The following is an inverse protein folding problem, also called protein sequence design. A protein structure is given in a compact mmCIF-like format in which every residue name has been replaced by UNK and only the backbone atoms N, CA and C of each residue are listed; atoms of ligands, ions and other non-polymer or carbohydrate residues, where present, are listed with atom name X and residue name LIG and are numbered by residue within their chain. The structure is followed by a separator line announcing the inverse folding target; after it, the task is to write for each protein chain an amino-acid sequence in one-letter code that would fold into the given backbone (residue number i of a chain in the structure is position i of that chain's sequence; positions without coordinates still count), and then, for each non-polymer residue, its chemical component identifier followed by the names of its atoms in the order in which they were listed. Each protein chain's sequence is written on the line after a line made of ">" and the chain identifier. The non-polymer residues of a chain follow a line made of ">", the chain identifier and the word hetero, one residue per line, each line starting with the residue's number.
data_IF_180612382132
#
_entry.id   IF_180612382132
#
_cell.length_a   1.000
_cell.length_b   1.000
_cell.length_c   1.000
_cell.angle_alpha   90.00
_cell.angle_beta   90.00
_cell.angle_gamma   90.00
#
_symmetry.space_group_name_H-M   'P 1'
#
loop_
_entity.id
_entity.type
_entity.pdbx_description
1 polymer ?
#
# COMPACT_ATOMS: atom_id res chain seq x y z
N UNK A 1 -26.06 18.20 -21.63
CA UNK A 1 -24.79 17.81 -20.55
C UNK A 1 -23.82 17.73 -21.04
N UNK A 2 -22.74 18.57 -21.90
CA UNK A 2 -21.71 18.19 -22.63
C UNK A 2 -20.87 19.87 -22.41
N UNK A 3 -21.23 20.54 -21.57
CA UNK A 3 -20.30 21.67 -21.22
C UNK A 3 -19.70 21.70 -20.15
N UNK A 4 -19.70 20.62 -18.82
CA UNK A 4 -19.32 20.06 -17.96
C UNK A 4 -18.07 19.72 -17.80
N UNK A 5 -17.73 18.62 -19.20
CA UNK A 5 -16.89 17.89 -19.52
C UNK A 5 -15.31 19.13 -19.82
N UNK A 6 -15.57 19.63 -20.42
CA UNK A 6 -14.41 20.30 -20.70
C UNK A 6 -13.65 21.29 -19.80
N UNK A 7 -14.62 21.96 -18.85
CA UNK A 7 -14.05 22.45 -17.57
C UNK A 7 -13.06 21.36 -16.75
N UNK A 8 -13.29 20.12 -16.75
CA UNK A 8 -12.24 19.35 -15.44
C UNK A 8 -10.96 19.19 -15.99
N UNK A 9 -10.93 19.25 -17.17
CA UNK A 9 -9.46 18.66 -18.18
C UNK A 9 -8.84 20.32 -17.71
N UNK A 10 -9.09 20.97 -17.88
CA UNK A 10 -8.41 22.37 -17.88
C UNK A 10 -7.57 22.89 -16.56
N UNK A 11 -8.59 22.10 -15.41
CA UNK A 11 -8.27 22.02 -14.19
C UNK A 11 -6.89 21.45 -13.38
N UNK A 12 -6.62 20.43 -14.47
CA UNK A 12 -5.72 19.17 -14.13
C UNK A 12 -3.98 19.66 -14.86
N UNK A 13 -3.82 20.46 -15.35
CA UNK A 13 -2.68 21.64 -15.79
C UNK A 13 -2.12 22.63 -15.13
N UNK A 14 -3.02 23.42 -14.10
CA UNK A 14 -2.48 24.26 -13.11
C UNK A 14 -1.50 23.87 -12.06
N UNK A 15 -1.59 22.11 -11.23
CA UNK A 15 -0.82 21.62 -10.50
C UNK A 15 0.44 21.58 -10.29
N UNK A 16 1.13 21.78 -11.48
CA UNK A 16 2.06 21.12 -12.02
C UNK A 16 3.63 22.17 -11.04
N UNK A 17 2.89 23.31 -11.45
CA UNK A 17 3.87 24.77 -10.87
C UNK A 17 4.66 24.81 -9.83
N UNK A 18 4.19 24.21 -8.61
CA UNK A 18 4.80 23.88 -7.04
C UNK A 18 6.04 23.53 -6.64
N UNK A 19 6.20 22.39 -7.73
CA UNK A 19 7.90 21.49 -7.60
C UNK A 19 8.64 22.41 -8.24
N UNK A 20 8.18 23.12 -9.17
CA UNK A 20 9.06 24.40 -10.23
C UNK A 20 9.36 25.17 -9.58
N UNK A 21 8.55 26.09 -8.80
CA UNK A 21 9.04 27.03 -8.11
C UNK A 21 10.50 27.14 -7.02
N UNK A 22 9.63 26.19 -6.49
CA UNK A 22 11.12 25.62 -5.14
C UNK A 22 12.30 26.35 -5.36
N UNK A 23 12.29 25.42 -6.72
CA UNK A 23 14.24 24.97 -7.43
C UNK A 23 14.18 26.35 -7.99
N UNK A 24 13.19 27.40 -8.18
CA UNK A 24 13.99 28.50 -8.82
C UNK A 24 14.43 29.44 -7.75
N UNK A 25 13.60 29.36 -6.58
CA UNK A 25 14.15 29.98 -5.36
C UNK A 25 15.56 29.78 -4.65
N UNK A 26 15.90 27.87 -4.61
CA UNK A 26 16.97 27.45 -4.55
C UNK A 26 17.94 28.34 -5.20
N UNK A 27 17.94 28.01 -6.45
CA UNK A 27 18.86 28.51 -7.81
C UNK A 27 19.13 30.14 -7.83
N UNK A 28 18.01 31.01 -7.28
CA UNK A 28 18.41 32.52 -7.13
C UNK A 28 19.25 32.71 -5.58
N UNK A 29 18.83 32.09 -4.78
CA UNK A 29 19.31 32.58 -3.47
C UNK A 29 20.93 31.59 -3.38
N UNK A 30 21.13 30.93 -4.13
CA UNK A 30 22.88 30.81 -4.66
C UNK A 30 23.31 31.91 -5.28
N UNK A 31 22.40 32.40 -6.46
CA UNK A 31 23.14 33.09 -7.51
C UNK A 31 23.62 34.05 -6.86
N UNK A 32 22.40 34.46 -5.64
CA UNK A 32 22.74 35.63 -4.53
C UNK A 32 24.18 36.08 -3.72
N UNK A 33 23.76 34.48 -3.12
CA UNK A 33 25.03 33.82 -2.16
C UNK A 33 26.65 34.03 -2.87
N UNK A 34 26.52 33.39 -4.10
CA UNK A 34 27.99 33.66 -4.91
C UNK A 34 28.47 34.92 -5.75
N UNK A 35 27.73 35.35 -5.89
CA UNK A 35 27.24 37.07 -6.59
C UNK A 35 27.85 37.84 -4.98
N UNK A 36 27.63 37.70 -4.40
CA UNK A 36 27.83 38.51 -2.57
C UNK A 36 29.08 38.81 -2.34
N UNK A 37 30.18 37.75 -3.12
CA UNK A 37 31.19 37.31 -2.79
C UNK A 37 31.97 36.62 -0.97
N UNK A 38 30.83 36.02 -0.80
CA UNK A 38 31.05 35.61 0.88
C UNK A 38 31.74 34.38 0.78
N UNK A 39 31.46 33.71 -0.06
CA UNK A 39 32.17 32.03 -0.77
C UNK A 39 33.93 32.37 -0.62
N UNK A 40 33.98 33.67 -0.67
CA UNK A 40 35.34 33.73 -1.02
C UNK A 40 36.07 33.44 -2.25
N UNK A 41 35.43 32.74 -3.66
CA UNK A 41 35.39 32.34 -4.66
C UNK A 41 34.90 32.74 -5.93
N UNK A 42 35.09 33.26 -7.38
CA UNK A 42 34.75 33.36 -8.12
C UNK A 42 33.13 32.68 -8.20
N UNK A 43 32.49 33.69 -9.12
CA UNK A 43 31.05 33.20 -9.17
C UNK A 43 30.44 31.71 -9.78
N UNK A 44 31.45 31.59 -11.29
CA UNK A 44 31.61 30.23 -11.43
C UNK A 44 31.86 29.20 -10.58
N UNK A 45 32.49 29.13 -10.10
CA UNK A 45 33.22 27.84 -8.87
C UNK A 45 32.60 27.75 -7.85
N UNK A 46 31.99 28.83 -7.19
CA UNK A 46 30.66 28.77 -6.14
C UNK A 46 29.54 28.26 -7.00
N UNK A 47 28.91 28.33 -8.04
CA UNK A 47 28.05 28.05 -8.66
C UNK A 47 27.78 26.45 -8.98
N UNK A 48 28.93 26.14 -9.26
CA UNK A 48 29.29 24.81 -10.01
C UNK A 48 29.51 23.79 -8.73
N UNK A 49 30.21 24.25 -7.32
CA UNK A 49 30.68 23.46 -5.98
C UNK A 49 29.12 23.53 -5.20
N UNK A 50 28.59 24.58 -5.34
CA UNK A 50 27.01 24.14 -4.81
C UNK A 50 25.97 22.96 -5.88
N UNK A 51 26.09 23.14 -7.04
CA UNK A 51 25.80 21.89 -7.57
C UNK A 51 26.49 20.67 -7.26
N UNK A 52 27.58 20.95 -7.35
CA UNK A 52 28.44 19.26 -7.36
C UNK A 52 28.03 18.77 -5.87
N UNK A 53 28.25 19.69 -5.27
CA UNK A 53 27.67 18.87 -3.66
C UNK A 53 26.20 18.50 -3.42
N UNK A 54 25.26 19.38 -3.94
CA UNK A 54 23.96 18.86 -4.16
C UNK A 54 23.56 17.56 -5.25
N UNK A 55 23.77 17.42 -6.17
CA UNK A 55 24.01 16.20 -6.42
C UNK A 55 24.99 15.35 -5.94
N UNK A 56 25.93 15.05 -5.24
CA UNK A 56 26.25 14.67 -4.19
C UNK A 56 25.45 14.03 -2.77
N UNK A 57 24.65 15.15 -2.63
CA UNK A 57 23.76 14.90 -1.54
C UNK A 57 22.48 14.26 -1.88
N UNK A 58 22.02 14.10 -3.20
CA UNK A 58 21.60 13.59 -3.77
C UNK A 58 21.38 11.92 -4.01
N UNK A 59 22.63 12.10 -4.46
CA UNK A 59 22.86 10.53 -4.91
C UNK A 59 23.63 10.22 -3.78
N UNK A 60 23.77 10.43 -2.32
CA UNK A 60 23.72 9.77 -1.10
C UNK A 60 22.50 9.27 -1.02
N UNK A 61 21.49 10.55 -0.56
CA UNK A 61 20.30 10.14 -0.23
C UNK A 61 19.49 8.73 -0.87
N UNK A 62 19.89 8.69 -2.20
CA UNK A 62 19.04 7.97 -3.60
C UNK A 62 19.94 6.09 -2.74
N UNK A 63 20.83 6.48 -2.86
CA UNK A 63 21.48 4.89 -2.05
C UNK A 63 21.34 4.67 -1.14
N UNK A 64 21.07 5.55 0.10
CA UNK A 64 20.17 5.02 1.85
C UNK A 64 19.07 4.40 1.17
N UNK A 65 17.91 5.03 0.23
CA UNK A 65 16.88 4.90 -0.13
C UNK A 65 16.77 3.45 -0.61
N UNK A 66 17.88 3.27 -1.63
CA UNK A 66 17.78 1.80 -2.37
C UNK A 66 18.47 0.92 -1.38
N UNK A 67 19.32 1.05 -0.41
CA UNK A 67 20.10 0.11 0.82
C UNK A 67 18.72 -0.45 1.35
N UNK A 68 18.13 0.61 1.59
CA UNK A 68 16.61 0.62 2.79
C UNK A 68 15.56 -0.34 2.18
N UNK A 69 15.64 -0.23 0.83
CA UNK A 69 14.45 -0.85 0.24
C UNK A 69 15.21 -2.44 0.01
N UNK A 70 16.45 -2.53 -0.48
CA UNK A 70 16.83 -3.97 -0.40
C UNK A 70 16.53 -4.25 1.00
N UNK A 71 16.64 -3.95 2.06
CA UNK A 71 16.68 -4.72 3.51
C UNK A 71 15.47 -4.94 3.66
N UNK A 72 14.32 -4.15 3.39
CA UNK A 72 13.07 -4.68 3.70
C UNK A 72 12.42 -5.94 2.58
N UNK A 73 12.94 -6.14 1.67
CA UNK A 73 12.69 -6.69 0.22
C UNK A 73 13.36 -7.85 1.04
N UNK A 74 14.66 -8.77 1.53
CA UNK A 74 15.36 -9.53 1.92
C UNK A 74 14.30 -9.82 3.22
N UNK A 75 13.78 -8.80 3.97
CA UNK A 75 13.52 -9.49 5.10
C UNK A 75 11.41 -10.14 4.91
N UNK A 76 10.92 -9.80 3.84
CA UNK A 76 9.86 -9.68 3.73
C UNK A 76 10.60 -11.36 2.84
N UNK A 77 11.26 -11.77 2.45
CA UNK A 77 11.24 -12.90 1.73
C UNK A 77 11.45 -13.77 2.46
N UNK A 78 12.39 -13.92 3.56
CA UNK A 78 12.89 -14.60 4.62
C UNK A 78 11.58 -15.13 5.72
N UNK A 79 10.39 -13.25 5.71
CA UNK A 79 9.14 -13.97 6.38
C UNK A 79 8.46 -14.89 5.70
N UNK A 80 8.35 -14.44 4.35
CA UNK A 80 7.51 -15.84 3.49
C UNK A 80 8.03 -16.85 3.38
N UNK A 81 9.08 -17.21 3.44
CA UNK A 81 10.03 -18.44 2.93
C UNK A 81 10.01 -19.21 4.54
N UNK A 82 9.50 -18.26 5.94
CA UNK A 82 9.43 -19.86 7.05
C UNK A 82 8.04 -19.45 7.41
N UNK A 83 7.02 -18.98 6.05
CA UNK A 83 5.26 -18.93 6.46
C UNK A 83 5.08 -20.56 5.92
N UNK A 84 5.77 -20.41 4.91
CA UNK A 84 5.67 -21.74 3.85
C UNK A 84 5.87 -22.76 3.92
N UNK A 85 7.24 -22.43 4.68
CA UNK A 85 8.09 -23.71 5.44
C UNK A 85 7.52 -24.43 6.45
N UNK A 86 6.50 -24.05 7.00
CA UNK A 86 5.92 -24.84 8.46
C UNK A 86 4.81 -25.71 8.27
N UNK A 87 5.11 -26.84 8.57
CA UNK A 87 3.94 -27.42 8.08
C UNK A 87 2.48 -26.67 8.12
N UNK A 88 1.36 -27.43 7.51
CA UNK A 88 0.06 -26.74 7.70
C UNK A 88 -0.38 -27.11 9.63
N UNK A 89 -1.06 -26.56 10.00
CA UNK A 89 -2.13 -27.02 10.87
C UNK A 89 -2.48 -28.48 11.24
N UNK A 90 -2.46 -29.01 11.99
CA UNK A 90 -3.24 -30.57 11.96
C UNK A 90 -4.79 -30.32 11.65
N UNK A 91 -5.58 -31.13 10.82
CA UNK A 91 -6.52 -30.78 10.75
C UNK A 91 -7.50 -30.74 12.30
N UNK A 92 -8.06 -29.53 12.57
CA UNK A 92 -9.27 -29.69 13.53
C UNK A 92 -10.53 -30.45 13.02
N UNK A 93 -10.09 -31.79 14.18
CA UNK A 93 -11.65 -32.66 13.72
C UNK A 93 -12.28 -32.02 14.86
N UNK A 94 -13.27 -31.21 14.59
CA UNK A 94 -14.67 -31.06 15.28
C UNK A 94 -15.36 -32.18 14.96
N UNK A 95 -15.65 -32.94 16.01
CA UNK A 95 -16.66 -34.10 15.92
C UNK A 95 -17.90 -33.18 15.57
N UNK A 96 -19.24 -33.70 14.76
CA UNK A 96 -19.77 -33.40 14.90
C UNK A 96 -21.06 -33.25 15.52
N UNK A 97 -21.98 -32.29 15.82
CA UNK A 97 -22.55 -32.38 16.89
C UNK A 97 -23.48 -32.86 17.09
N UNK A 98 -23.71 -33.83 18.23
CA UNK A 98 -24.60 -35.01 18.27
C UNK A 98 -26.22 -34.68 18.58
N UNK A 99 -26.94 -35.18 17.43
CA UNK A 99 -27.88 -34.53 17.26
C UNK A 99 -29.07 -35.45 18.17
N UNK A 100 -29.90 -35.19 18.84
CA UNK A 100 -30.90 -36.38 19.46
C UNK A 100 -32.09 -36.55 18.30
N UNK A 101 -32.99 -37.99 18.58
CA UNK A 101 -33.81 -38.40 17.52
C UNK A 101 -34.74 -37.50 16.66
N UNK A 102 -35.43 -36.38 17.46
CA UNK A 102 -35.93 -35.41 17.28
C UNK A 102 -35.58 -34.32 16.32
N UNK A 103 -34.10 -34.04 16.32
CA UNK A 103 -33.45 -33.03 15.62
C UNK A 103 -33.22 -33.87 14.07
N UNK A 104 -32.67 -35.29 13.69
CA UNK A 104 -32.21 -35.91 12.84
C UNK A 104 -33.63 -36.16 12.11
N UNK A 105 -34.53 -36.29 12.64
CA UNK A 105 -36.06 -36.19 12.11
C UNK A 105 -35.95 -34.97 11.45
N UNK A 106 -36.39 -33.97 12.12
CA UNK A 106 -36.57 -32.91 11.91
C UNK A 106 -35.57 -32.18 10.30
N UNK A 107 -34.35 -32.75 10.52
CA UNK A 107 -33.13 -32.58 9.73
C UNK A 107 -33.59 -33.33 8.17
N UNK A 108 -33.97 -34.17 8.87
CA UNK A 108 -34.46 -35.07 7.33
C UNK A 108 -35.66 -34.86 6.83
N UNK A 109 -36.90 -34.70 7.19
CA UNK A 109 -37.61 -33.76 6.88
C UNK A 109 -37.01 -32.51 5.71
N UNK A 110 -36.36 -31.52 6.29
CA UNK A 110 -36.03 -30.69 5.44
C UNK A 110 -36.17 -30.21 3.80
N UNK A 111 -35.89 -31.87 3.79
CA UNK A 111 -36.03 -32.33 2.17
C UNK A 111 -37.31 -32.42 1.38
N UNK A 112 -38.42 -32.24 1.89
CA UNK A 112 -39.83 -31.95 1.53
C UNK A 112 -40.44 -30.92 1.07
N UNK A 113 -39.36 -29.85 1.65
CA UNK A 113 -39.36 -28.89 1.38
C UNK A 113 -38.69 -28.23 -0.08
N UNK A 114 -39.31 -26.52 -0.57
CA UNK A 114 -38.82 -26.74 -2.06
C UNK A 114 -37.10 -26.22 -1.92
N UNK A 115 -36.29 -26.60 -3.00
CA UNK A 115 -35.47 -27.01 -2.45
C UNK A 115 -34.50 -25.54 -2.51
N UNK A 116 -35.38 -24.17 -2.50
CA UNK A 116 -34.87 -22.88 -1.82
C UNK A 116 -34.92 -22.60 -0.62
N UNK A 117 -35.78 -23.50 0.27
CA UNK A 117 -36.32 -23.23 1.64
C UNK A 117 -35.11 -24.65 2.92
N UNK A 118 -34.96 -25.67 1.54
CA UNK A 118 -34.25 -26.63 2.33
C UNK A 118 -32.86 -26.15 3.25
N UNK A 119 -31.81 -24.82 2.73
CA UNK A 119 -30.96 -24.65 3.30
C UNK A 119 -31.16 -24.23 4.87
N UNK A 120 -32.26 -23.36 4.32
CA UNK A 120 -32.69 -22.57 6.40
C UNK A 120 -33.55 -23.06 7.00
N UNK A 121 -33.90 -24.50 6.23
CA UNK A 121 -34.53 -25.56 7.14
C UNK A 121 -33.30 -25.78 8.05
N UNK A 122 -32.26 -26.90 6.90
CA UNK A 122 -31.02 -27.04 7.68
C UNK A 122 -30.58 -26.10 8.78
N UNK A 123 -30.39 -24.74 8.47
CA UNK A 123 -29.71 -24.23 9.61
C UNK A 123 -30.71 -23.96 10.71
N UNK A 124 -31.91 -23.63 10.68
CA UNK A 124 -32.86 -23.71 11.70
C UNK A 124 -32.34 -24.92 12.75
N UNK A 125 -32.79 -26.00 12.17
CA UNK A 125 -32.31 -27.09 13.16
C UNK A 125 -31.19 -27.01 13.66
N UNK A 126 -30.17 -27.02 13.13
CA UNK A 126 -28.54 -27.07 13.36
C UNK A 126 -28.55 -25.69 14.73
N UNK A 127 -29.09 -24.94 14.35
CA UNK A 127 -29.10 -23.65 16.16
C UNK A 127 -29.89 -24.30 16.63
N UNK A 128 -30.24 -25.44 16.59
CA UNK A 128 -30.69 -26.13 18.08
C UNK A 128 -30.15 -26.96 18.47
N UNK A 129 -28.91 -27.41 18.21
CA UNK A 129 -28.06 -28.54 18.44
C UNK A 129 -27.05 -27.67 19.74
N UNK A 130 -26.90 -28.68 20.68
CA UNK A 130 -26.08 -27.77 21.39
C UNK A 130 -24.43 -28.74 21.92
#
# INVERSE_FOLDING_TARGET
>A
MKKLAALALLGLIQTAPALAQRDMDVYEADRRYCASGRSGMDFHSCMDRLRFDRQRDRDRWERERWERSRDDRDRWEYERRQRYAAPPPPPVYREPPKLSDMQQRALDNCVLLAPRDQPRCRATVMSTVR
#
